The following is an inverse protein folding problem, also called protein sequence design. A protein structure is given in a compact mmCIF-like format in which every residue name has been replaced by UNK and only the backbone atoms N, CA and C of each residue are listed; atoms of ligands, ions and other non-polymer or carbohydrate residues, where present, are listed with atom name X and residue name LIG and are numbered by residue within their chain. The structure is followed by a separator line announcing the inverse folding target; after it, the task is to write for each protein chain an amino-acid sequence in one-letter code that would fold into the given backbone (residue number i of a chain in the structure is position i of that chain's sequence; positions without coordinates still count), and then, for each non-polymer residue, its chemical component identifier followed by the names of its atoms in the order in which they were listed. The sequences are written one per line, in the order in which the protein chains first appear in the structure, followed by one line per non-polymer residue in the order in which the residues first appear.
data_IF_952502052231
#
_entry.id   IF_952502052231
#
_cell.length_a   1.000
_cell.length_b   1.000
_cell.length_c   1.000
_cell.angle_alpha   90.00
_cell.angle_beta   90.00
_cell.angle_gamma   90.00
#
_symmetry.space_group_name_H-M   'P 1'
#
loop_
_entity.id
_entity.type
_entity.pdbx_description
1 polymer ?
#
# COMPACT_ATOMS: atom_id res chain seq x y z
N UNK A 1 -7.93 12.04 14.82
CA UNK A 1 -8.90 12.35 13.95
C UNK A 1 -8.59 10.69 12.91
N UNK A 2 -9.95 10.00 13.15
CA UNK A 2 -10.01 8.64 12.17
C UNK A 2 -9.76 8.55 11.22
N UNK A 3 -8.90 8.01 10.72
CA UNK A 3 -8.38 7.75 9.11
C UNK A 3 -9.73 7.28 8.34
N UNK A 4 -10.18 7.54 7.45
CA UNK A 4 -10.99 6.96 6.61
C UNK A 4 -10.41 6.27 5.90
N UNK A 5 -11.51 4.98 5.87
CA UNK A 5 -10.43 3.76 4.72
C UNK A 5 -10.89 4.10 3.21
N UNK A 6 -10.05 3.76 2.66
CA UNK A 6 -10.64 3.75 1.31
C UNK A 6 -11.89 3.14 0.85
N UNK A 7 -12.26 1.66 1.48
CA UNK A 7 -13.58 0.80 1.25
C UNK A 7 -14.77 2.45 1.69
N UNK A 8 -14.73 2.57 2.82
CA UNK A 8 -15.44 3.58 3.25
C UNK A 8 -15.65 4.83 2.14
N UNK A 9 -14.75 5.46 1.62
CA UNK A 9 -14.77 6.28 0.65
C UNK A 9 -16.14 6.19 -0.44
N UNK A 10 -15.71 4.98 -1.05
CA UNK A 10 -16.05 3.92 -2.42
C UNK A 10 -17.68 4.16 -1.25
N UNK A 11 -17.58 3.50 -0.52
CA UNK A 11 -19.27 3.52 -0.08
C UNK A 11 -19.95 4.75 0.32
N UNK A 12 -19.22 5.52 0.40
CA UNK A 12 -20.02 7.20 -0.33
C UNK A 12 -19.89 7.60 -1.14
N UNK A 13 -19.25 7.31 -2.14
CA UNK A 13 -19.58 7.63 -3.48
C UNK A 13 -20.23 6.85 -3.95
N UNK A 14 -20.34 5.73 -3.92
CA UNK A 14 -21.60 4.64 -4.60
C UNK A 14 -22.66 5.21 -3.84
N UNK A 15 -23.32 5.83 -3.05
CA UNK A 15 -24.33 6.33 -2.81
C UNK A 15 -24.33 8.09 -3.21
N UNK A 16 -23.95 8.78 -3.39
CA UNK A 16 -24.04 10.24 -3.96
C UNK A 16 -23.89 10.09 -5.72
N UNK A 17 -23.33 8.75 -6.22
CA UNK A 17 -23.33 8.91 -7.97
C UNK A 17 -24.02 7.44 -7.70
N UNK A 18 -24.70 7.30 -9.37
CA UNK A 18 -24.88 5.99 -9.56
C UNK A 18 -24.06 4.84 -9.95
N UNK A 19 -22.47 5.08 -9.13
CA UNK A 19 -21.31 4.25 -9.66
C UNK A 19 -21.70 3.54 -9.15
N UNK A 20 -20.99 1.97 -9.48
CA UNK A 20 -21.24 0.96 -8.41
C UNK A 20 -19.29 0.22 -8.50
N UNK A 21 -18.96 0.18 -7.59
CA UNK A 21 -17.52 -0.35 -7.52
C UNK A 21 -17.06 -1.75 -8.34
N UNK A 22 -18.36 -2.17 -8.05
CA UNK A 22 -18.38 -3.66 -8.31
C UNK A 22 -18.68 -3.80 -9.93
N UNK A 23 -19.21 -2.96 -10.61
CA UNK A 23 -19.18 -2.06 -12.44
C UNK A 23 -17.92 -2.14 -12.25
N UNK A 24 -17.43 -1.42 -12.17
CA UNK A 24 -16.10 -0.75 -12.86
C UNK A 24 -15.12 -1.69 -13.10
N UNK A 25 -14.83 -2.13 -14.67
CA UNK A 25 -14.32 -2.07 -15.52
C UNK A 25 -12.32 -2.45 -14.63
N UNK A 26 -11.74 -2.98 -14.94
CA UNK A 26 -9.97 -2.96 -14.51
C UNK A 26 -9.84 -2.21 -13.26
N UNK A 27 -10.78 -2.14 -12.30
CA UNK A 27 -10.77 -1.74 -10.86
C UNK A 27 -9.56 -2.62 -9.94
N UNK A 28 -8.54 -1.55 -9.53
CA UNK A 28 -7.69 -2.29 -8.84
C UNK A 28 -8.56 -3.41 -7.64
N UNK A 29 -7.24 -4.23 -7.18
CA UNK A 29 -7.45 -5.03 -5.91
C UNK A 29 -6.98 -4.08 -4.53
N UNK A 30 -8.46 -4.34 -3.94
CA UNK A 30 -8.03 -3.54 -2.47
C UNK A 30 -7.79 -4.01 -1.57
N UNK A 31 -6.53 -3.85 -1.16
CA UNK A 31 -5.62 -4.75 -0.05
C UNK A 31 -5.57 -4.25 1.12
N UNK A 32 -5.16 -4.75 2.52
CA UNK A 32 -5.56 -4.12 3.86
C UNK A 32 -3.76 -3.53 3.97
N UNK A 33 -3.46 -3.12 5.12
CA UNK A 33 -2.15 -2.77 4.68
C UNK A 33 -1.18 -3.83 5.70
N UNK A 34 -2.18 -4.76 6.07
CA UNK A 34 -1.49 -5.89 6.47
C UNK A 34 -1.15 -6.52 5.17
N UNK A 35 -1.92 -7.34 4.43
CA UNK A 35 -1.62 -7.61 2.86
C UNK A 35 -1.01 -7.15 2.66
N UNK A 36 -0.69 -5.52 2.24
CA UNK A 36 0.60 -5.12 2.24
C UNK A 36 1.76 -6.02 2.60
N UNK A 37 2.04 -5.53 3.97
CA UNK A 37 3.11 -5.33 4.70
C UNK A 37 3.94 -6.69 4.30
N UNK A 38 2.77 -8.31 4.12
CA UNK A 38 3.16 -8.98 3.81
C UNK A 38 3.47 -9.78 2.51
N UNK A 39 2.96 -9.03 1.62
CA UNK A 39 3.37 -8.73 0.17
C UNK A 39 4.84 -8.29 0.03
N UNK A 40 4.92 -7.16 0.58
CA UNK A 40 6.66 -6.76 0.91
C UNK A 40 7.46 -7.51 1.49
N UNK A 41 7.54 -8.40 2.48
CA UNK A 41 7.88 -9.06 3.35
C UNK A 41 7.94 -10.02 2.32
N UNK A 42 7.90 -10.67 1.62
CA UNK A 42 8.25 -11.92 0.63
C UNK A 42 9.23 -11.19 -0.20
N UNK A 43 9.13 -10.31 -0.39
CA UNK A 43 10.61 -9.41 -1.63
C UNK A 43 11.82 -9.27 -0.55
N UNK A 44 11.58 -9.20 0.88
CA UNK A 44 12.85 -9.20 1.33
C UNK A 44 13.48 -8.12 1.39
N UNK A 45 14.70 -8.09 1.81
CA UNK A 45 15.84 -6.89 2.52
C UNK A 45 17.03 -6.74 1.14
N UNK A 46 16.94 -5.80 0.70
CA UNK A 46 18.86 -5.48 0.37
C UNK A 46 19.80 -5.63 0.81
N UNK A 47 21.23 -5.66 0.62
CA UNK A 47 22.04 -4.91 1.83
C UNK A 47 22.86 -4.50 0.44
N UNK A 48 23.17 -2.92 0.87
CA UNK A 48 24.24 -2.77 -0.25
C UNK A 48 25.82 -3.14 0.30
N UNK A 49 26.98 -2.82 -0.50
CA UNK A 49 28.26 -3.16 -0.48
C UNK A 49 28.63 -2.49 0.88
N UNK A 50 27.78 -1.43 1.15
CA UNK A 50 28.64 -0.52 2.52
C UNK A 50 27.97 -1.27 3.82
N UNK A 51 27.04 -2.37 3.48
CA UNK A 51 26.41 -3.51 4.95
C UNK A 51 25.50 -2.22 4.59
N UNK A 52 24.66 -1.34 4.14
CA UNK A 52 23.18 -1.08 4.24
C UNK A 52 22.02 -1.41 4.20
N UNK A 53 21.01 -1.52 5.13
CA UNK A 53 19.91 -2.81 4.83
C UNK A 53 18.88 -2.10 4.56
N UNK A 54 17.74 -2.43 3.31
CA UNK A 54 17.23 -1.80 2.88
C UNK A 54 16.10 -2.48 2.61
N UNK A 55 14.82 -1.73 2.96
CA UNK A 55 13.39 -2.59 3.16
C UNK A 55 13.00 -2.44 2.03
N UNK A 56 11.63 -2.76 1.05
CA UNK A 56 10.48 -2.45 0.21
C UNK A 56 9.39 -1.87 1.16
N UNK A 57 9.00 -0.72 0.06
CA UNK A 57 7.99 0.28 0.59
C UNK A 57 7.15 0.54 -0.54
N UNK A 58 5.83 1.11 -0.38
CA UNK A 58 4.93 1.63 -1.41
C UNK A 58 5.08 3.44 -1.17
N UNK A 59 5.40 4.10 -2.12
CA UNK A 59 4.73 5.37 -2.14
C UNK A 59 3.43 5.72 -2.44
N UNK A 60 3.26 7.30 -2.79
CA UNK A 60 1.58 7.67 -2.37
C UNK A 60 1.05 7.26 -4.35
N UNK A 61 2.02 7.27 -5.02
CA UNK A 61 2.07 6.25 -6.26
C UNK A 61 2.02 5.30 -7.08
N UNK A 62 2.26 4.29 -5.55
CA UNK A 62 1.73 2.99 -6.13
C UNK A 62 3.25 2.48 -6.69
N UNK A 63 4.44 3.03 -6.37
CA UNK A 63 5.34 2.32 -6.65
C UNK A 63 6.14 2.06 -5.55
N UNK A 64 6.90 0.96 -5.56
CA UNK A 64 8.04 0.56 -4.69
C UNK A 64 9.09 1.16 -4.61
N UNK A 65 9.47 1.65 -3.62
CA UNK A 65 10.67 2.38 -3.07
C UNK A 65 11.60 1.23 -2.23
N UNK A 66 12.76 1.63 -2.14
CA UNK A 66 13.24 1.20 -1.23
C UNK A 66 13.97 2.08 -0.29
N UNK A 67 13.41 1.62 1.35
CA UNK A 67 13.84 2.55 2.07
C UNK A 67 14.82 1.75 3.23
N UNK A 68 16.03 2.82 3.58
CA UNK A 68 16.74 2.60 4.41
C UNK A 68 16.11 1.86 5.94
N UNK A 69 16.58 0.46 6.44
CA UNK A 69 16.46 0.44 7.69
C UNK A 69 17.04 1.05 8.67
N UNK A 70 16.00 1.85 9.01
CA UNK A 70 16.50 3.02 10.41
C UNK A 70 17.68 1.75 11.29
N UNK A 71 18.32 2.25 11.81
CA UNK A 71 19.26 1.90 13.05
C UNK A 71 18.29 2.43 13.80
N UNK A 72 16.82 1.24 14.28
CA UNK A 72 16.69 1.59 15.76
C UNK A 72 17.82 1.44 16.78
N UNK A 73 17.55 2.49 17.52
CA UNK A 73 19.46 3.10 18.26
C UNK A 73 17.89 2.93 19.43
#
# INVERSE_FOLDING_TARGET
MDKMTVQQAIDILSMQFPIRWEKIANKPELVTSDDLDQRLSLIGQLTSPDGTAWVPSIDNDGKVIWQKKGTNK
#
